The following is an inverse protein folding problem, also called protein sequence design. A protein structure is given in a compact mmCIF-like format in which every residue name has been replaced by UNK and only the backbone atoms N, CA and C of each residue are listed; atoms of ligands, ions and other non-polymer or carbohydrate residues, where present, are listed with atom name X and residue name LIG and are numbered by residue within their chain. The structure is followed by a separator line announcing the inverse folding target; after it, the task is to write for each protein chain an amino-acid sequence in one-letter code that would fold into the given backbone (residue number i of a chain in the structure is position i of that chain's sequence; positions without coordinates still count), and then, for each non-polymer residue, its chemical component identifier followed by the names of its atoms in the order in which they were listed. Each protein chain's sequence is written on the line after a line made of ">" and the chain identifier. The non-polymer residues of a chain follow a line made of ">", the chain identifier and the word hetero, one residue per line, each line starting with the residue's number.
data_IF_683701177385
#
_entry.id   IF_683701177385
#
_cell.length_a   1.000
_cell.length_b   1.000
_cell.length_c   1.000
_cell.angle_alpha   90.00
_cell.angle_beta   90.00
_cell.angle_gamma   90.00
#
_symmetry.space_group_name_H-M   'P 1'
#
loop_
_entity.id
_entity.type
_entity.pdbx_description
1 polymer ?
#
# COMPACT_ATOMS: atom_id res chain seq x y z
N UNK A 1 21.42 61.65 -31.56
CA UNK A 1 20.57 61.16 -31.41
C UNK A 1 20.42 60.82 -30.19
N UNK A 2 20.82 61.33 -28.55
CA UNK A 2 20.98 60.40 -27.18
C UNK A 2 20.07 59.88 -26.91
N UNK A 3 19.65 58.81 -26.22
CA UNK A 3 18.42 57.95 -25.67
C UNK A 3 17.84 58.78 -24.42
N UNK A 4 16.46 59.50 -24.68
CA UNK A 4 16.30 60.63 -24.12
C UNK A 4 15.60 59.37 -22.69
N UNK A 5 16.33 60.03 -21.63
CA UNK A 5 16.03 59.02 -20.27
C UNK A 5 14.98 59.50 -19.54
N UNK A 6 13.99 58.44 -19.28
CA UNK A 6 13.12 58.45 -18.45
C UNK A 6 12.95 59.14 -17.20
N UNK A 7 11.89 59.99 -16.88
CA UNK A 7 12.18 60.68 -15.11
C UNK A 7 12.14 60.06 -14.70
N UNK A 8 13.02 60.08 -13.29
CA UNK A 8 13.24 59.12 -12.43
C UNK A 8 12.13 58.32 -11.07
N UNK A 9 11.18 59.77 -11.20
CA UNK A 9 10.34 59.43 -10.61
C UNK A 9 8.83 58.68 -10.94
N UNK A 10 8.66 58.41 -12.69
CA UNK A 10 8.37 57.50 -13.42
C UNK A 10 8.81 55.97 -13.08
N UNK A 11 9.65 56.10 -12.46
CA UNK A 11 10.28 54.34 -12.59
C UNK A 11 9.78 53.39 -11.77
N UNK A 12 9.37 53.98 -10.89
CA UNK A 12 8.90 53.12 -9.17
C UNK A 12 7.29 52.79 -9.71
N UNK A 13 6.71 53.79 -10.36
CA UNK A 13 5.21 53.35 -10.40
C UNK A 13 5.44 52.77 -11.75
N UNK A 14 6.33 52.86 -12.92
CA UNK A 14 6.04 51.91 -14.22
C UNK A 14 6.39 50.49 -13.86
N UNK A 15 7.33 50.14 -12.50
CA UNK A 15 7.86 48.95 -12.04
C UNK A 15 6.63 48.57 -10.96
N UNK A 16 5.92 49.35 -10.61
CA UNK A 16 4.90 48.29 -9.78
C UNK A 16 3.75 48.16 -10.76
N UNK A 17 3.70 49.01 -11.68
CA UNK A 17 2.61 48.50 -13.11
C UNK A 17 2.97 46.85 -13.41
N UNK A 18 4.18 47.42 -14.23
CA UNK A 18 4.60 45.87 -14.21
C UNK A 18 4.33 44.64 -13.64
N UNK A 19 4.67 44.76 -11.99
CA UNK A 19 4.35 43.72 -10.94
C UNK A 19 2.36 43.42 -11.39
N UNK A 20 1.95 43.87 -10.98
CA UNK A 20 0.19 44.19 -11.24
C UNK A 20 -0.25 43.91 -12.55
N UNK A 21 0.58 43.35 -13.37
CA UNK A 21 0.06 42.60 -14.60
C UNK A 21 0.89 41.27 -15.18
N UNK A 22 2.25 41.48 -14.87
CA UNK A 22 3.01 40.11 -14.98
C UNK A 22 2.35 39.11 -13.91
N UNK A 23 2.23 39.44 -12.53
CA UNK A 23 2.03 38.68 -11.27
C UNK A 23 0.51 37.70 -12.08
N UNK A 24 -0.66 38.20 -12.27
CA UNK A 24 -2.08 37.85 -12.84
C UNK A 24 -1.61 37.06 -13.92
N UNK A 25 -0.97 37.48 -14.93
CA UNK A 25 -0.96 36.65 -16.59
C UNK A 25 0.24 35.25 -16.19
N UNK A 26 1.08 35.70 -15.06
CA UNK A 26 2.11 33.99 -14.94
C UNK A 26 1.45 33.14 -13.93
N UNK A 27 0.26 33.84 -12.99
CA UNK A 27 -0.24 32.98 -12.49
C UNK A 27 -1.82 32.08 -13.49
N UNK A 28 -1.67 33.12 -14.40
CA UNK A 28 -2.91 32.48 -15.29
C UNK A 28 -2.28 31.97 -15.61
N UNK A 29 -1.20 31.78 -16.37
CA UNK A 29 0.01 30.70 -17.34
C UNK A 29 -0.03 29.78 -16.26
N UNK A 30 0.44 30.07 -15.10
CA UNK A 30 0.56 28.34 -13.77
C UNK A 30 -0.60 27.53 -13.78
N UNK A 31 -1.91 28.26 -13.80
CA UNK A 31 -3.34 27.75 -13.68
C UNK A 31 -3.52 27.18 -14.83
N UNK A 32 -2.91 27.67 -16.55
CA UNK A 32 -3.67 26.85 -17.35
C UNK A 32 -2.35 25.73 -18.13
N UNK A 33 -1.23 25.66 -17.35
CA UNK A 33 -0.02 24.84 -17.50
C UNK A 33 -0.27 23.86 -16.22
N UNK A 34 -1.37 24.02 -15.48
CA UNK A 34 -1.76 22.75 -14.35
C UNK A 34 -1.67 21.49 -15.54
N UNK A 35 -0.69 20.59 -14.68
CA UNK A 35 -0.84 19.47 -15.43
C UNK A 35 -2.22 18.78 -15.66
N UNK A 36 -2.65 18.50 -17.17
CA UNK A 36 -3.80 17.93 -16.78
C UNK A 36 -3.72 16.51 -16.36
N UNK A 37 -4.88 16.58 -15.35
CA UNK A 37 -4.81 15.27 -14.41
C UNK A 37 -4.65 14.11 -15.66
N UNK A 38 -3.58 13.25 -15.13
CA UNK A 38 -3.69 12.07 -16.22
C UNK A 38 -4.68 11.15 -15.95
N UNK A 39 -5.69 11.11 -16.67
CA UNK A 39 -7.04 9.96 -16.99
C UNK A 39 -6.64 8.91 -16.50
N UNK A 40 -6.67 8.54 -14.65
CA UNK A 40 -6.72 7.33 -14.28
C UNK A 40 -7.37 6.65 -14.87
N UNK A 41 -6.76 5.26 -15.28
CA UNK A 41 -7.40 4.35 -15.84
C UNK A 41 -8.75 3.33 -15.08
N UNK A 42 -9.58 2.39 -14.96
CA UNK A 42 -9.70 1.93 -14.27
C UNK A 42 -8.38 0.53 -14.04
N UNK A 43 -8.97 -0.44 -12.99
CA UNK A 43 -7.75 -0.63 -12.09
C UNK A 43 -8.39 -2.47 -11.29
N UNK A 44 -7.49 -3.26 -11.53
CA UNK A 44 -7.64 -4.16 -10.75
C UNK A 44 -7.10 -4.53 -9.67
N UNK A 45 -7.22 -5.33 -8.52
CA UNK A 45 -6.42 -5.79 -7.50
C UNK A 45 -6.53 -7.05 -6.49
N UNK A 46 -5.75 -7.29 -6.14
CA UNK A 46 -5.45 -8.77 -5.50
C UNK A 46 -4.54 -8.62 -4.21
N UNK A 47 -4.94 -9.14 -3.17
CA UNK A 47 -4.06 -9.04 -2.54
C UNK A 47 -4.66 -9.71 -0.86
N UNK A 48 -4.05 -9.58 0.56
CA UNK A 48 -4.26 -9.59 1.45
C UNK A 48 -3.15 -9.75 2.85
N UNK A 49 -3.27 -10.18 4.08
CA UNK A 49 -2.26 -10.06 5.05
C UNK A 49 -2.86 -10.64 6.01
N UNK A 50 -1.55 -11.28 6.82
CA UNK A 50 -1.66 -12.15 7.91
C UNK A 50 -0.91 -10.68 8.75
N UNK A 51 -0.46 -9.85 9.26
CA UNK A 51 0.86 -9.82 10.74
C UNK A 51 0.15 -9.74 11.77
N UNK A 52 0.25 -11.49 11.97
CA UNK A 52 -0.03 -11.92 13.41
C UNK A 52 1.52 -12.24 13.92
N UNK A 53 1.93 -11.90 14.80
CA UNK A 53 3.18 -12.63 15.82
C UNK A 53 2.87 -13.55 15.60
N UNK A 54 4.03 -14.77 15.00
CA UNK A 54 4.34 -15.71 15.20
C UNK A 54 3.44 -16.46 16.46
N UNK A 55 3.16 -17.48 16.61
CA UNK A 55 2.77 -18.42 17.22
C UNK A 55 3.85 -18.82 18.23
N UNK A 56 4.17 -18.44 19.77
CA UNK A 56 5.22 -19.32 20.34
C UNK A 56 4.74 -20.74 20.32
N UNK A 57 6.52 -21.04 20.02
CA UNK A 57 5.95 -23.11 19.52
C UNK A 57 5.38 -23.23 21.14
N UNK A 58 4.58 -24.13 21.56
CA UNK A 58 3.70 -24.57 22.65
C UNK A 58 5.26 -25.04 23.51
N UNK A 59 5.83 -24.46 24.62
CA UNK A 59 6.94 -24.95 25.56
C UNK A 59 5.82 -26.25 26.40
N UNK A 60 6.62 -27.16 25.34
CA UNK A 60 6.19 -28.59 26.50
C UNK A 60 6.96 -28.69 27.74
N UNK A 61 6.34 -28.15 28.77
CA UNK A 61 7.10 -28.07 29.84
C UNK A 61 6.91 -29.43 30.42
N UNK A 62 8.19 -30.19 30.23
CA UNK A 62 8.12 -31.84 30.49
C UNK A 62 9.31 -31.68 31.28
N UNK A 63 8.54 -32.08 32.78
CA UNK A 63 9.30 -33.18 33.48
C UNK A 63 9.89 -32.65 34.54
N UNK A 64 9.77 -32.09 35.80
CA UNK A 64 9.48 -31.95 37.51
C UNK A 64 8.69 -32.35 38.27
N UNK A 65 9.16 -33.75 38.92
CA UNK A 65 8.74 -34.65 39.41
C UNK A 65 8.42 -34.16 41.12
N UNK A 66 7.48 -34.99 42.23
CA UNK A 66 7.05 -35.20 43.84
C UNK A 66 6.33 -34.93 44.17
N UNK A 67 5.44 -36.01 44.28
CA UNK A 67 4.33 -35.71 45.64
C UNK A 67 3.41 -36.43 45.66
N UNK A 68 3.54 -37.26 46.06
CA UNK A 68 2.93 -38.96 46.60
C UNK A 68 1.53 -38.52 47.32
N UNK A 69 0.61 -38.67 47.40
CA UNK A 69 -0.83 -38.41 48.72
C UNK A 69 -1.86 -40.19 48.09
N UNK A 70 -2.47 -40.75 48.92
CA UNK A 70 -3.03 -42.01 48.52
C UNK A 70 -4.05 -41.72 49.37
N UNK A 71 -5.09 -42.59 48.76
CA UNK A 71 -6.31 -42.80 49.30
C UNK A 71 -7.64 -41.43 48.97
N UNK A 72 -8.46 -42.35 48.53
CA UNK A 72 -9.70 -43.43 49.12
C UNK A 72 -10.97 -43.28 48.62
N UNK A 73 -11.77 -44.34 48.29
CA UNK A 73 -12.80 -44.58 48.39
C UNK A 73 -14.06 -44.29 47.93
N UNK A 74 -15.92 -45.15 47.12
CA UNK A 74 -16.24 -44.30 47.21
C UNK A 74 -17.07 -43.56 45.52
N UNK A 75 -18.17 -44.10 44.81
CA UNK A 75 -18.83 -45.31 44.58
C UNK A 75 -20.12 -44.70 44.31
N UNK A 76 -20.71 -44.65 43.23
CA UNK A 76 -22.62 -43.67 42.95
C UNK A 76 -23.11 -43.87 41.71
N UNK A 77 -23.51 -44.71 41.17
CA UNK A 77 -24.56 -44.59 40.42
C UNK A 77 -25.70 -43.48 40.01
N UNK A 78 -26.22 -43.65 38.64
CA UNK A 78 -26.87 -42.82 38.29
C UNK A 78 -26.89 -41.65 37.10
N UNK A 79 -27.68 -41.63 36.06
CA UNK A 79 -28.86 -42.24 35.59
C UNK A 79 -30.46 -40.94 35.14
N UNK A 80 -30.53 -40.52 34.12
CA UNK A 80 -31.08 -40.00 33.42
C UNK A 80 -31.21 -38.41 33.33
N UNK A 81 -31.32 -37.60 32.18
CA UNK A 81 -32.29 -37.65 31.83
C UNK A 81 -32.85 -36.52 31.68
N UNK A 82 -33.48 -35.86 30.51
CA UNK A 82 -35.08 -35.06 30.17
C UNK A 82 -35.10 -33.59 30.55
N UNK A 83 -35.03 -32.97 29.88
CA UNK A 83 -36.28 -31.54 29.64
C UNK A 83 -36.81 -30.60 30.77
N UNK A 84 -36.74 -29.28 29.78
CA UNK A 84 -37.39 -28.01 30.39
C UNK A 84 -36.64 -26.73 30.06
N UNK A 85 -37.04 -25.94 29.38
CA UNK A 85 -38.45 -25.31 28.78
C UNK A 85 -38.33 -23.79 29.02
N UNK A 86 -38.99 -23.02 28.31
CA UNK A 86 -39.01 -21.79 27.83
C UNK A 86 -38.41 -20.86 27.55
N UNK A 87 -37.92 -19.87 26.40
CA UNK A 87 -39.24 -19.02 26.27
C UNK A 87 -39.07 -17.99 26.43
N UNK A 88 -38.96 -16.40 25.82
CA UNK A 88 -38.91 -14.88 26.67
C UNK A 88 -38.71 -13.94 26.46
N UNK A 89 -38.77 -13.46 24.55
CA UNK A 89 -39.00 -12.04 24.42
C UNK A 89 -38.63 -11.04 25.35
N UNK A 90 -38.39 -10.16 24.82
CA UNK A 90 -38.28 -8.75 24.89
C UNK A 90 -37.83 -8.07 23.41
N UNK A 91 -38.47 -7.41 22.70
CA UNK A 91 -39.06 -5.75 22.77
C UNK A 91 -38.67 -4.87 22.98
N UNK A 92 -37.80 -4.47 21.80
CA UNK A 92 -38.46 -3.69 21.14
C UNK A 92 -38.16 -1.96 21.27
N UNK A 93 -38.25 -1.29 20.29
CA UNK A 93 -37.84 -0.01 20.10
C UNK A 93 -36.95 0.73 19.36
N UNK A 94 -37.28 0.85 18.27
CA UNK A 94 -36.37 2.30 17.51
C UNK A 94 -37.25 3.24 17.69
N UNK A 95 -36.01 4.37 17.83
CA UNK A 95 -36.95 6.20 18.38
C UNK A 95 -35.65 6.87 16.69
N UNK A 96 -36.27 7.89 16.22
CA UNK A 96 -35.46 8.78 15.37
C UNK A 96 -35.39 9.84 16.12
N UNK A 97 -34.08 10.69 15.93
CA UNK A 97 -33.24 11.56 16.16
C UNK A 97 -32.60 11.95 15.13
N UNK A 98 -32.13 12.83 14.52
CA UNK A 98 -33.01 14.31 14.52
C UNK A 98 -32.23 15.08 15.15
N UNK A 99 -31.19 16.07 13.98
CA UNK A 99 -31.36 17.05 14.64
C UNK A 99 -29.08 17.14 15.01
N UNK A 100 -28.06 17.81 14.81
CA UNK A 100 -28.14 18.87 14.72
C UNK A 100 -26.56 19.35 14.03
N UNK A 101 -26.61 20.33 12.83
CA UNK A 101 -25.61 21.15 11.84
C UNK A 101 -24.97 21.59 12.99
N UNK A 102 -23.81 21.45 13.58
CA UNK A 102 -22.91 22.56 14.36
C UNK A 102 -21.87 23.03 13.50
N UNK A 103 -22.52 24.11 12.75
CA UNK A 103 -21.51 25.23 12.54
C UNK A 103 -20.40 25.62 13.47
N UNK A 104 -19.36 24.97 12.87
CA UNK A 104 -17.89 25.66 13.66
C UNK A 104 -16.78 25.75 12.76
N UNK A 105 -16.67 27.20 12.13
CA UNK A 105 -16.12 27.71 11.03
C UNK A 105 -14.73 27.45 11.48
N UNK A 106 -13.48 26.53 11.10
CA UNK A 106 -11.97 26.25 11.56
C UNK A 106 -11.78 25.96 10.43
N UNK A 107 -11.05 26.96 9.63
CA UNK A 107 -9.94 27.12 8.74
C UNK A 107 -9.33 25.76 8.32
N UNK A 108 -9.44 24.73 7.14
CA UNK A 108 -8.98 23.68 6.21
C UNK A 108 -7.95 24.24 6.37
N UNK A 109 -6.69 23.98 7.06
CA UNK A 109 -5.25 23.52 6.85
C UNK A 109 -5.60 22.48 5.61
N UNK A 110 -5.08 22.75 4.24
CA UNK A 110 -5.08 22.21 3.02
C UNK A 110 -3.92 21.36 3.67
N UNK A 111 -3.99 19.80 3.69
CA UNK A 111 -3.17 19.13 4.09
C UNK A 111 -2.54 18.95 2.84
N UNK A 112 -1.84 20.36 2.12
CA UNK A 112 -0.29 19.64 1.38
C UNK A 112 0.69 19.30 2.06
N UNK A 113 0.65 17.91 2.33
CA UNK A 113 2.14 17.53 2.18
C UNK A 113 3.13 17.82 1.71
N UNK A 114 3.91 19.00 1.97
CA UNK A 114 4.99 19.68 1.02
C UNK A 114 5.80 18.30 0.15
N UNK A 115 5.50 17.52 -0.82
CA UNK A 115 6.44 17.16 -1.63
C UNK A 115 7.80 17.72 -2.16
N UNK A 116 8.78 18.44 -1.02
CA UNK A 116 10.33 18.62 -0.83
C UNK A 116 11.30 17.69 -0.89
N UNK A 117 11.54 16.97 -1.91
CA UNK A 117 12.67 16.59 -2.23
C UNK A 117 13.38 15.50 -1.78
N UNK A 118 12.55 14.63 -1.60
CA UNK A 118 12.81 12.75 -2.00
C UNK A 118 11.30 12.60 -3.05
N UNK A 119 11.76 11.29 -4.14
CA UNK A 119 10.39 11.17 -4.96
C UNK A 119 9.61 10.43 -3.52
N UNK A 120 8.14 10.40 -4.05
CA UNK A 120 7.48 9.86 -3.66
C UNK A 120 7.05 8.41 -3.32
N UNK A 121 8.04 7.59 -3.40
CA UNK A 121 8.16 6.21 -3.50
C UNK A 121 8.16 5.55 -2.27
N UNK A 122 8.66 4.85 -1.88
CA UNK A 122 8.31 3.48 -0.69
C UNK A 122 10.09 4.09 0.60
N UNK A 123 10.77 4.35 -0.16
CA UNK A 123 12.14 5.30 0.30
C UNK A 123 12.25 6.68 1.21
N UNK A 124 10.89 7.41 0.36
CA UNK A 124 10.60 8.80 0.68
C UNK A 124 9.80 8.57 1.98
N UNK A 125 9.21 7.61 2.14
CA UNK A 125 8.19 7.25 3.03
C UNK A 125 8.71 6.89 4.33
N UNK A 126 9.61 5.77 3.94
CA UNK A 126 10.64 5.47 5.09
C UNK A 126 11.85 6.09 5.62
N UNK A 127 11.78 7.15 4.77
CA UNK A 127 13.03 7.87 5.79
C UNK A 127 12.21 8.95 6.30
N UNK A 128 11.28 9.71 5.45
CA UNK A 128 10.05 10.32 6.85
C UNK A 128 9.99 9.48 8.16
N UNK A 129 9.57 8.28 7.83
CA UNK A 129 8.75 7.93 9.19
C UNK A 129 10.09 7.41 10.08
N UNK A 130 11.20 7.28 9.58
CA UNK A 130 12.43 7.48 10.22
C UNK A 130 13.08 8.86 11.15
N UNK A 131 12.74 10.10 10.39
CA UNK A 131 12.98 11.56 10.91
C UNK A 131 11.80 11.44 11.78
N UNK A 132 10.72 11.33 11.27
CA UNK A 132 9.42 11.41 12.78
C UNK A 132 9.81 10.33 13.78
N UNK A 133 10.55 9.26 13.85
CA UNK A 133 11.05 8.25 14.83
C UNK A 133 11.83 9.11 15.55
N UNK A 134 12.98 9.19 15.07
CA UNK A 134 14.12 9.98 15.64
C UNK A 134 13.06 11.31 16.48
N UNK A 135 12.86 11.84 15.87
CA UNK A 135 11.84 13.33 16.71
C UNK A 135 11.33 12.85 18.03
N UNK A 136 10.16 11.97 18.25
CA UNK A 136 9.43 11.16 18.55
C UNK A 136 10.27 11.04 20.31
N UNK A 137 11.50 9.94 19.32
CA UNK A 137 12.20 9.42 20.48
C UNK A 137 13.08 10.72 21.07
N UNK A 138 13.67 11.57 20.67
CA UNK A 138 14.17 12.79 21.12
C UNK A 138 13.23 13.93 22.15
N UNK A 139 11.77 13.53 22.18
CA UNK A 139 11.00 14.67 22.87
C UNK A 139 10.42 13.90 24.47
N UNK A 140 10.64 11.82 23.59
CA UNK A 140 10.23 11.28 25.08
C UNK A 140 11.38 11.27 26.11
N UNK A 141 12.96 11.11 25.15
CA UNK A 141 13.57 11.41 25.95
C UNK A 141 14.23 12.68 27.04
N UNK A 142 13.43 13.93 26.13
CA UNK A 142 13.75 15.18 26.72
C UNK A 142 12.68 15.79 27.58
N UNK A 143 11.82 15.02 28.27
CA UNK A 143 10.48 15.05 29.03
C UNK A 143 10.54 14.79 30.23
N UNK A 144 11.28 13.42 30.71
CA UNK A 144 11.19 12.37 31.81
C UNK A 144 12.49 12.08 32.11
N UNK A 145 13.06 12.95 32.87
CA UNK A 145 13.48 12.03 34.37
C UNK A 145 12.92 12.29 35.51
N UNK A 146 13.03 11.28 35.65
CA UNK A 146 13.07 10.49 37.12
C UNK A 146 11.78 9.33 37.42
N UNK A 147 12.31 8.18 37.30
CA UNK A 147 12.48 7.28 37.99
C UNK A 147 13.08 5.59 37.68
N UNK A 148 14.17 5.90 38.39
CA UNK A 148 14.79 4.13 37.66
C UNK A 148 14.18 3.16 38.53
N UNK A 149 13.70 2.11 38.76
CA UNK A 149 13.23 1.03 38.40
C UNK A 149 14.05 -0.56 37.56
N UNK A 150 15.15 -0.80 37.94
CA UNK A 150 15.74 -2.06 37.04
C UNK A 150 14.68 -3.16 37.67
N UNK A 151 14.09 -3.40 36.67
CA UNK A 151 13.20 -4.54 37.09
C UNK A 151 13.55 -5.61 35.71
N UNK A 152 14.74 -6.13 35.68
CA UNK A 152 14.54 -7.51 34.70
C UNK A 152 14.16 -8.13 35.17
N UNK A 153 12.73 -8.75 34.68
CA UNK A 153 12.15 -9.44 34.37
C UNK A 153 12.08 -9.75 32.87
N UNK A 154 12.73 -9.99 32.25
CA UNK A 154 12.54 -10.55 30.50
C UNK A 154 11.92 -11.56 30.76
N UNK A 155 10.94 -11.37 30.65
CA UNK A 155 9.79 -12.26 29.90
C UNK A 155 10.32 -12.75 28.41
N UNK A 156 11.03 -13.56 28.48
CA UNK A 156 11.29 -13.72 27.10
C UNK A 156 9.73 -14.01 25.82
N UNK A 157 9.09 -13.10 25.46
CA UNK A 157 8.74 -13.12 23.83
C UNK A 157 9.55 -12.92 23.31
N UNK A 158 9.26 -13.64 21.75
CA UNK A 158 10.40 -13.57 21.17
C UNK A 158 9.99 -12.10 20.36
N UNK A 159 11.04 -11.46 20.29
CA UNK A 159 10.51 -9.93 19.68
C UNK A 159 10.53 -10.50 18.32
N UNK A 160 9.27 -9.96 17.27
CA UNK A 160 9.39 -10.37 15.91
C UNK A 160 10.28 -9.43 15.29
N UNK A 161 11.12 -10.04 14.37
CA UNK A 161 12.64 -9.04 13.33
C UNK A 161 11.95 -8.21 13.32
N UNK A 162 12.81 -7.02 12.18
CA UNK A 162 12.06 -6.12 11.01
C UNK A 162 11.57 -7.25 9.60
N UNK A 163 10.48 -6.25 9.13
CA UNK A 163 9.84 -6.56 8.12
C UNK A 163 10.30 -6.10 7.00
N UNK A 164 10.81 -6.61 5.90
CA UNK A 164 10.92 -6.41 4.32
C UNK A 164 9.95 -5.93 4.03
N UNK A 165 9.74 -4.58 3.30
CA UNK A 165 8.42 -4.41 2.59
C UNK A 165 8.99 -4.08 1.08
N UNK A 166 8.49 -4.23 -0.01
CA UNK A 166 9.06 -4.21 -1.62
C UNK A 166 8.42 -4.04 -2.29
N UNK A 167 8.00 -2.70 -3.19
CA UNK A 167 7.51 -2.58 -3.99
C UNK A 167 7.95 -2.85 -5.01
N UNK A 168 7.56 -3.13 -6.31
CA UNK A 168 7.96 -3.23 -7.36
C UNK A 168 6.98 -2.92 -8.79
N UNK A 169 6.83 -1.98 -9.39
CA UNK A 169 6.38 -1.36 -10.30
C UNK A 169 6.39 -1.44 -11.98
N UNK A 170 5.98 -2.50 -12.73
CA UNK A 170 6.60 -2.59 -14.24
C UNK A 170 5.61 -2.23 -15.01
N UNK A 171 5.76 -1.02 -16.03
CA UNK A 171 5.32 -0.60 -17.30
C UNK A 171 5.57 -1.63 -18.51
N UNK A 172 4.57 -2.08 -18.86
CA UNK A 172 4.32 -3.01 -20.52
C UNK A 172 3.97 -2.52 -21.30
N UNK A 173 4.19 -2.99 -22.64
CA UNK A 173 3.34 -2.88 -23.35
C UNK A 173 1.71 -3.13 -23.75
N UNK A 174 0.85 -2.69 -24.38
CA UNK A 174 -0.41 -2.96 -24.23
C UNK A 174 -1.02 -4.47 -24.92
N UNK A 175 0.03 -4.82 -25.66
CA UNK A 175 -0.05 -6.03 -26.38
C UNK A 175 -0.11 -7.06 -24.96
N UNK A 176 0.29 -7.11 -23.84
CA UNK A 176 0.37 -7.84 -22.75
C UNK A 176 -0.86 -7.79 -22.41
N UNK A 177 -2.23 -7.78 -22.95
CA UNK A 177 -3.30 -8.28 -22.95
C UNK A 177 -3.56 -9.51 -22.64
N UNK A 178 -2.76 -10.46 -22.16
CA UNK A 178 -2.81 -11.81 -22.11
C UNK A 178 -2.81 -11.61 -20.53
N UNK A 179 -1.68 -11.03 -20.17
CA UNK A 179 -1.29 -10.90 -18.93
C UNK A 179 -2.16 -10.09 -17.84
N UNK A 180 -3.33 -8.92 -18.62
CA UNK A 180 -4.22 -8.89 -17.88
C UNK A 180 -5.33 -9.80 -17.48
N UNK A 181 -5.30 -10.99 -18.62
CA UNK A 181 -6.49 -12.04 -18.70
C UNK A 181 -6.05 -13.15 -17.38
N UNK A 182 -4.58 -13.41 -17.80
CA UNK A 182 -4.13 -14.04 -16.23
C UNK A 182 -4.55 -13.30 -15.55
N UNK A 183 -4.33 -11.98 -14.48
CA UNK A 183 -4.47 -11.11 -13.69
C UNK A 183 -5.88 -11.49 -13.47
N UNK A 184 -6.76 -11.16 -14.09
CA UNK A 184 -8.20 -11.28 -14.23
C UNK A 184 -8.97 -12.91 -13.97
N UNK A 185 -8.31 -13.81 -14.05
CA UNK A 185 -8.22 -15.04 -14.16
C UNK A 185 -8.19 -15.55 -12.66
N UNK A 186 -6.85 -15.31 -12.18
CA UNK A 186 -6.46 -15.31 -10.63
C UNK A 186 -7.24 -14.95 -9.85
N UNK A 187 -7.77 -13.28 -10.12
CA UNK A 187 -8.84 -12.42 -9.14
C UNK A 187 -10.35 -13.33 -8.91
N UNK A 188 -10.39 -14.41 -9.98
CA UNK A 188 -11.92 -14.97 -10.02
C UNK A 188 -11.34 -16.19 -9.05
N UNK A 189 -10.35 -16.93 -9.08
CA UNK A 189 -9.99 -18.22 -8.68
C UNK A 189 -9.02 -18.23 -7.44
N UNK A 190 -8.34 -17.34 -7.13
CA UNK A 190 -7.24 -17.46 -6.22
C UNK A 190 -8.07 -17.18 -4.99
N UNK A 191 -8.07 -18.03 -3.78
CA UNK A 191 -8.47 -18.15 -2.06
C UNK A 191 -7.08 -17.07 -1.78
N UNK A 192 -7.44 -15.62 -1.66
CA UNK A 192 -6.78 -14.82 -1.08
C UNK A 192 -7.18 -14.13 0.41
N UNK A 193 -7.45 -15.44 1.32
CA UNK A 193 -7.28 -15.42 2.71
C UNK A 193 -6.76 -16.17 3.31
N UNK A 194 -5.22 -16.77 2.81
CA UNK A 194 -4.74 -17.98 3.24
C UNK A 194 -3.40 -17.43 2.69
N UNK A 195 -2.89 -17.07 3.47
CA UNK A 195 -0.77 -16.80 3.12
C UNK A 195 -0.12 -18.09 1.84
N UNK A 196 -0.60 -19.14 1.91
CA UNK A 196 -0.60 -20.49 0.88
C UNK A 196 -0.80 -19.55 -0.76
N UNK A 197 -2.22 -19.15 -0.47
CA UNK A 197 -3.00 -18.62 -2.10
C UNK A 197 -2.35 -17.12 -2.22
N UNK A 198 -2.16 -16.49 -1.31
CA UNK A 198 -1.29 -15.18 -1.51
C UNK A 198 -0.32 -16.01 -1.81
N UNK A 199 1.06 -16.46 -2.12
CA UNK A 199 1.88 -16.62 -2.06
C UNK A 199 1.54 -17.53 -3.52
N UNK A 200 0.75 -18.06 -4.13
CA UNK A 200 0.36 -18.62 -5.23
C UNK A 200 -0.21 -17.46 -6.41
N UNK A 201 -0.96 -16.91 -6.08
CA UNK A 201 -0.47 -15.34 -6.54
C UNK A 201 0.64 -14.59 -6.98
N UNK A 202 1.39 -14.26 -5.70
CA UNK A 202 2.66 -13.70 -6.22
C UNK A 202 3.92 -14.72 -7.29
N UNK A 203 3.41 -15.67 -6.81
CA UNK A 203 4.23 -16.90 -7.89
C UNK A 203 4.00 -16.50 -9.50
N UNK A 204 2.94 -16.81 -9.23
CA UNK A 204 1.98 -16.55 -10.82
C UNK A 204 2.23 -15.36 -11.37
N UNK A 205 2.01 -14.56 -10.49
CA UNK A 205 2.11 -13.30 -11.19
C UNK A 205 3.74 -13.15 -11.30
N UNK A 206 4.86 -12.95 -10.97
CA UNK A 206 6.07 -13.06 -11.16
C UNK A 206 6.14 -13.95 -12.75
N UNK A 207 5.89 -15.22 -12.35
CA UNK A 207 5.75 -16.03 -13.75
C UNK A 207 5.24 -15.21 -14.64
N UNK A 208 4.11 -14.55 -14.71
CA UNK A 208 3.89 -14.19 -15.91
C UNK A 208 4.16 -12.98 -16.70
N UNK A 209 5.20 -12.22 -15.62
CA UNK A 209 5.66 -11.42 -16.25
C UNK A 209 7.30 -11.83 -16.58
N UNK A 210 7.58 -13.27 -16.13
CA UNK A 210 9.20 -13.65 -16.52
C UNK A 210 9.01 -14.02 -17.73
N UNK A 211 7.63 -14.30 -18.51
CA UNK A 211 7.24 -14.79 -19.45
C UNK A 211 7.16 -13.99 -20.60
N UNK A 212 7.18 -13.06 -20.60
CA UNK A 212 6.99 -11.81 -21.36
C UNK A 212 7.78 -10.61 -20.88
N UNK A 213 9.19 -11.14 -21.60
CA UNK A 213 10.52 -10.31 -20.91
C UNK A 213 10.62 -8.85 -21.69
N UNK A 214 10.72 -9.64 -23.07
CA UNK A 214 9.70 -8.38 -24.45
C UNK A 214 9.06 -7.22 -24.06
N UNK A 215 8.01 -7.38 -23.47
CA UNK A 215 7.05 -6.77 -23.23
C UNK A 215 7.18 -5.65 -22.05
N UNK A 216 8.32 -5.63 -21.40
CA UNK A 216 8.86 -4.49 -20.24
C UNK A 216 9.52 -3.45 -20.74
N UNK A 217 9.20 -2.15 -20.76
CA UNK A 217 9.31 -1.21 -21.09
C UNK A 217 10.35 0.07 -20.03
N UNK A 218 9.47 -0.33 -18.65
CA UNK A 218 9.61 0.88 -17.45
C UNK A 218 9.54 -0.21 -16.05
N UNK A 219 10.71 0.44 -15.42
CA UNK A 219 10.57 -0.50 -14.08
C UNK A 219 11.18 0.39 -13.09
N UNK A 220 10.14 0.21 -11.82
CA UNK A 220 11.03 0.93 -10.34
C UNK A 220 10.52 -0.39 -9.80
N UNK A 221 11.76 -0.66 -8.40
CA UNK A 221 11.98 -1.49 -7.66
C UNK A 221 12.64 -0.54 -6.61
N UNK A 222 11.82 -0.93 -5.34
CA UNK A 222 12.02 -0.19 -3.73
C UNK A 222 11.77 -1.25 -2.75
N UNK A 223 13.10 -1.54 -2.04
CA UNK A 223 13.25 -2.09 -1.08
C UNK A 223 13.41 -1.12 0.46
N UNK A 224 12.79 -1.87 1.60
CA UNK A 224 12.91 -1.19 2.89
C UNK A 224 12.84 -1.86 3.88
N UNK A 225 13.13 -1.75 5.38
CA UNK A 225 12.56 -2.56 6.10
C UNK A 225 12.43 -1.39 7.74
N UNK A 226 10.95 -2.09 8.03
CA UNK A 226 10.30 -1.41 8.89
C UNK A 226 10.25 -2.73 10.27
N UNK A 227 10.45 -1.88 11.50
CA UNK A 227 9.90 -2.52 12.95
C UNK A 227 8.49 -3.61 12.51
N UNK A 228 8.08 -4.60 12.91
CA UNK A 228 7.23 -5.37 12.95
C UNK A 228 5.68 -4.34 13.18
N UNK A 229 6.03 -3.95 14.50
CA UNK A 229 4.70 -3.40 14.82
C UNK A 229 4.23 -2.09 14.18
N UNK A 230 4.74 -1.70 13.13
CA UNK A 230 4.58 -0.58 12.12
C UNK A 230 4.31 -1.29 11.10
N UNK A 231 4.93 -2.25 10.56
CA UNK A 231 4.63 -2.94 9.24
C UNK A 231 3.21 -3.02 8.59
N UNK A 232 2.45 -3.32 9.51
CA UNK A 232 0.62 -3.22 8.70
C UNK A 232 0.58 -1.78 8.29
N UNK A 233 0.45 -1.33 9.29
CA UNK A 233 0.29 0.79 9.18
C UNK A 233 1.10 1.15 7.59
N UNK A 234 2.19 1.21 7.52
CA UNK A 234 3.03 0.74 6.31
C UNK A 234 3.07 0.67 5.06
N UNK A 235 2.54 -1.01 4.89
CA UNK A 235 2.36 -1.63 4.32
C UNK A 235 1.03 -1.37 3.72
N UNK A 236 -0.24 -1.02 4.35
CA UNK A 236 -2.17 -0.60 3.73
C UNK A 236 -1.32 0.98 3.09
N UNK A 237 -0.38 1.79 4.15
CA UNK A 237 -0.18 3.22 3.62
C UNK A 237 0.03 3.35 2.05
N UNK A 238 1.30 2.09 1.80
CA UNK A 238 1.64 1.83 0.20
C UNK A 238 0.61 1.91 -0.56
N UNK A 239 0.27 0.66 -0.02
CA UNK A 239 -1.36 0.09 -0.81
C UNK A 239 -1.96 1.01 -0.96
N UNK A 240 -2.86 1.78 0.16
CA UNK A 240 -3.62 3.23 -0.69
C UNK A 240 -3.17 3.97 -1.61
N UNK A 241 -1.69 4.53 -1.31
CA UNK A 241 -1.39 5.67 -2.34
C UNK A 241 -1.41 4.86 -3.75
N UNK A 242 -0.53 3.52 -4.17
CA UNK A 242 -0.80 2.52 -5.07
C UNK A 242 -2.36 2.59 -5.83
N UNK A 243 -3.01 2.69 -4.82
CA UNK A 243 -4.64 2.55 -5.57
C UNK A 243 -5.36 4.05 -5.98
N UNK A 244 -4.33 4.40 -5.10
CA UNK A 244 -5.55 6.34 -5.60
C UNK A 244 -5.00 6.66 -6.84
N UNK A 245 -3.88 5.93 -7.74
CA UNK A 245 -3.47 6.05 -9.27
C UNK A 245 -4.58 5.40 -9.88
N UNK A 246 -5.62 4.34 -9.05
CA UNK A 246 -6.95 4.32 -9.92
C UNK A 246 -8.03 4.78 -10.12
N UNK A 247 -8.70 5.47 -11.32
CA UNK A 247 -9.89 6.12 -11.03
C UNK A 247 -11.20 4.72 -10.15
N UNK A 248 -10.68 3.45 -10.89
CA UNK A 248 -12.19 3.07 -10.31
C UNK A 248 -11.47 1.45 -10.16
N UNK A 249 -11.87 1.07 -9.06
CA UNK A 249 -11.53 -1.16 -8.75
C UNK A 249 -12.48 -1.37 -9.47
N UNK A 250 -12.40 -2.17 -10.43
CA UNK A 250 -13.32 -2.98 -11.17
C UNK A 250 -13.34 -4.07 -11.03
N UNK A 251 -11.91 -5.08 -10.52
CA UNK A 251 -11.58 -6.15 -10.38
C UNK A 251 -10.83 -6.08 -9.12
N UNK A 252 -11.65 -6.85 -7.86
CA UNK A 252 -11.15 -6.85 -6.83
C UNK A 252 -11.16 -8.36 -5.75
N UNK A 253 -10.06 -9.08 -5.61
CA UNK A 253 -9.76 -10.19 -4.67
C UNK A 253 -8.96 -9.75 -3.28
N UNK A 254 -9.28 -9.29 -2.59
CA UNK A 254 -8.35 -9.00 -1.33
C UNK A 254 -9.44 -9.82 0.31
N UNK A 255 -8.08 -10.54 0.83
CA UNK A 255 -8.85 -11.37 1.74
C UNK A 255 -9.89 -12.39 1.50
N UNK A 256 -10.19 -12.79 0.95
CA UNK A 256 -11.18 -13.83 0.43
C UNK A 256 -12.56 -12.93 -0.40
N UNK A 257 -12.43 -11.84 0.03
CA UNK A 257 -13.65 -10.99 -0.44
C UNK A 257 -13.25 -10.39 -2.26
N UNK A 258 -14.59 -10.55 -2.96
CA UNK A 258 -14.27 -10.65 -4.45
C UNK A 258 -15.44 -9.53 -4.59
N UNK A 259 -15.14 -8.80 -5.83
CA UNK A 259 -16.01 -8.21 -6.38
C UNK A 259 -15.24 -8.38 -8.17
N UNK A 260 -16.70 -8.41 -9.18
CA UNK A 260 -16.14 -8.41 -10.03
C UNK A 260 -17.54 -6.91 -10.75
N UNK A 261 -17.02 -6.19 -11.08
CA UNK A 261 -17.63 -5.26 -11.57
C UNK A 261 -18.03 -5.08 -13.30
N UNK A 262 -18.98 -4.87 -14.45
CA UNK A 262 -18.61 -5.00 -15.72
C UNK A 262 -17.82 -3.99 -16.20
N UNK A 263 -17.39 -3.60 -16.55
CA UNK A 263 -17.03 -2.22 -17.52
C UNK A 263 -17.44 -2.42 -18.50
N UNK A 264 -18.53 -1.73 -18.80
CA UNK A 264 -19.22 -1.00 -19.82
C UNK A 264 -18.44 0.08 -20.19
N UNK A 265 -17.00 -0.07 -20.42
CA UNK A 265 -16.51 1.70 -21.32
C UNK A 265 -15.91 1.55 -22.49
N UNK A 266 -16.56 1.71 -23.24
CA UNK A 266 -15.90 1.98 -24.78
C UNK A 266 -14.58 2.02 -24.45
N UNK A 267 -14.18 1.36 -25.44
CA UNK A 267 -12.31 1.11 -25.60
C UNK A 267 -11.83 2.85 -26.09
N UNK A 268 -11.06 3.27 -25.67
CA UNK A 268 -10.22 4.87 -25.90
C UNK A 268 -9.45 4.33 -27.46
N UNK A 269 -10.15 5.63 -28.21
CA UNK A 269 -9.54 5.56 -29.62
C UNK A 269 -7.60 5.88 -29.54
N UNK A 270 -6.78 4.88 -29.54
CA UNK A 270 -5.46 5.33 -29.21
C UNK A 270 -4.84 4.07 -30.01
N UNK A 271 -3.28 4.76 -30.26
CA UNK A 271 -2.33 3.79 -31.10
C UNK A 271 -2.07 2.77 -30.63
N UNK A 272 -2.10 1.84 -31.45
CA UNK A 272 -1.54 0.44 -30.62
C UNK A 272 -0.05 -0.10 -30.49
N UNK A 273 0.63 1.53 -31.15
CA UNK A 273 1.72 1.35 -30.71
C UNK A 273 2.73 1.73 -29.69
N UNK A 274 1.70 3.05 -28.96
CA UNK A 274 2.50 4.11 -27.78
C UNK A 274 1.30 3.05 -26.57
N UNK A 275 0.88 2.15 -26.23
CA UNK A 275 -0.35 2.08 -25.26
C UNK A 275 0.49 0.90 -23.93
N UNK A 276 0.02 1.26 -22.94
CA UNK A 276 0.86 0.71 -21.62
C UNK A 276 0.31 -0.29 -20.62
N UNK A 277 0.31 -0.77 -19.99
CA UNK A 277 -0.21 -1.84 -18.91
C UNK A 277 0.80 -1.36 -17.58
N UNK A 278 0.47 -0.67 -16.48
CA UNK A 278 1.33 -0.80 -15.47
C UNK A 278 1.15 -1.97 -14.25
N UNK A 279 1.67 -2.80 -13.71
CA UNK A 279 1.80 -3.26 -12.53
C UNK A 279 2.39 -3.48 -11.47
N UNK A 280 1.99 -2.82 -10.22
CA UNK A 280 2.39 -2.91 -9.14
C UNK A 280 2.43 -4.26 -8.06
N UNK A 281 3.37 -4.50 -7.46
CA UNK A 281 3.63 -5.91 -6.56
C UNK A 281 4.07 -4.74 -5.56
N UNK A 282 3.29 -5.14 -4.15
CA UNK A 282 3.67 -5.06 -2.62
C UNK A 282 3.34 -6.08 -2.22
N UNK A 283 4.84 -6.45 -1.45
CA UNK A 283 5.21 -7.69 -0.76
C UNK A 283 5.48 -7.09 1.08
N UNK A 284 5.14 -7.98 1.88
CA UNK A 284 5.81 -7.94 2.82
C UNK A 284 6.29 -9.14 3.89
N UNK A 285 7.37 -9.01 3.95
CA UNK A 285 8.30 -10.18 4.21
C UNK A 285 8.60 -10.20 5.86
N UNK A 286 8.90 -11.66 5.84
CA UNK A 286 9.61 -11.68 7.59
C UNK A 286 10.95 -11.68 7.47
N UNK A 287 11.65 -12.29 6.21
CA UNK A 287 12.97 -11.83 6.00
C UNK A 287 13.40 -10.76 4.95
N UNK A 288 14.96 -10.67 4.87
CA UNK A 288 15.28 -9.16 4.16
C UNK A 288 14.87 -9.61 2.38
N UNK A 289 14.80 -9.15 1.86
CA UNK A 289 14.55 -9.10 0.85
C UNK A 289 15.73 -8.50 -0.18
N UNK A 290 16.85 -9.50 -0.78
CA UNK A 290 18.23 -8.73 -1.60
C UNK A 290 17.47 -8.27 -2.99
N UNK A 291 16.69 -7.23 -3.31
CA UNK A 291 16.41 -7.02 -4.62
C UNK A 291 17.92 -6.36 -5.41
N UNK A 292 17.68 -6.98 -6.49
CA UNK A 292 18.55 -6.80 -7.30
C UNK A 292 18.59 -5.30 -8.29
N UNK A 293 17.48 -4.83 -7.75
CA UNK A 293 17.12 -3.08 -8.68
C UNK A 293 16.55 -3.64 -9.98
N UNK A 294 15.72 -2.69 -10.61
CA UNK A 294 14.97 -2.55 -11.98
C UNK A 294 15.15 -1.73 -12.82
N UNK A 295 16.65 -1.55 -12.94
CA UNK A 295 17.03 -0.59 -13.96
C UNK A 295 17.71 -0.65 -15.09
N UNK A 296 17.83 -2.49 -15.29
CA UNK A 296 17.94 -3.31 -16.36
C UNK A 296 17.19 -4.18 -16.61
N UNK A 297 16.38 -4.84 -17.86
CA UNK A 297 15.74 -6.12 -17.77
C UNK A 297 16.43 -6.72 -17.23
N UNK A 298 17.71 -7.38 -17.25
CA UNK A 298 18.05 -8.38 -15.94
C UNK A 298 17.85 -8.40 -15.21
N UNK A 299 18.40 -7.28 -13.74
CA UNK A 299 18.29 -6.72 -12.93
C UNK A 299 16.28 -6.86 -12.44
N UNK A 300 15.67 -6.60 -13.45
CA UNK A 300 14.57 -7.01 -12.87
C UNK A 300 14.17 -8.29 -13.09
N UNK A 301 14.50 -9.01 -14.31
CA UNK A 301 14.40 -10.59 -14.02
C UNK A 301 15.13 -11.08 -13.04
N UNK A 302 15.82 -10.86 -12.29
CA UNK A 302 16.63 -11.43 -10.73
C UNK A 302 15.71 -11.14 -9.98
N UNK A 303 15.59 -9.97 -9.80
CA UNK A 303 14.45 -9.29 -8.63
C UNK A 303 13.12 -9.86 -8.91
N UNK A 304 12.74 -10.29 -9.96
CA UNK A 304 11.36 -11.34 -9.96
C UNK A 304 10.98 -12.82 -9.67
N UNK A 305 12.73 -12.92 -9.88
CA UNK A 305 12.98 -14.34 -9.47
C UNK A 305 13.11 -14.35 -8.03
N UNK A 306 13.47 -13.56 -7.22
CA UNK A 306 13.81 -13.88 -6.11
C UNK A 306 12.40 -13.25 -5.53
N UNK A 307 11.63 -12.80 -5.51
CA UNK A 307 10.29 -12.18 -5.21
C UNK A 307 9.33 -13.76 -5.68
N UNK A 308 9.17 -14.42 -6.65
CA UNK A 308 8.88 -15.40 -6.68
C UNK A 308 9.28 -16.16 -5.72
N UNK A 309 10.36 -16.48 -5.52
CA UNK A 309 10.92 -17.59 -4.41
C UNK A 309 10.72 -17.66 -2.49
N UNK A 310 9.86 -16.31 -2.63
CA UNK A 310 9.63 -15.78 -0.86
C UNK A 310 8.57 -17.01 -0.90
N UNK A 311 8.92 -17.94 0.38
CA UNK A 311 8.18 -18.69 0.82
C UNK A 311 6.63 -18.46 1.93
N UNK A 312 5.98 -19.38 1.64
CA UNK A 312 4.24 -18.93 2.30
C UNK A 312 4.71 -18.59 4.30
N UNK A 313 5.76 -19.31 4.77
CA UNK A 313 6.49 -19.13 5.80
C UNK A 313 6.70 -17.15 6.15
N UNK A 314 7.43 -16.92 5.25
CA UNK A 314 7.99 -15.47 4.98
C UNK A 314 7.45 -14.31 4.39
N UNK A 315 5.93 -14.59 4.10
CA UNK A 315 5.09 -13.83 3.23
C UNK A 315 4.42 -13.52 4.63
N UNK A 316 4.48 -12.02 4.79
CA UNK A 316 3.27 -11.23 5.43
C UNK A 316 2.09 -10.88 5.15
N UNK A 317 2.19 -10.14 3.74
CA UNK A 317 1.34 -9.72 3.04
C UNK A 317 1.70 -9.37 1.46
N UNK A 318 0.49 -9.41 0.47
CA UNK A 318 0.63 -9.06 -0.77
C UNK A 318 -0.16 -8.37 -1.23
N UNK A 319 0.01 -7.40 -2.19
CA UNK A 319 -0.55 -6.85 -3.27
C UNK A 319 0.07 -6.54 -4.12
N UNK A 320 -1.10 -6.84 -5.14
CA UNK A 320 -0.75 -6.78 -6.64
C UNK A 320 -1.75 -6.03 -7.26
N UNK A 321 -1.53 -5.08 -8.04
CA UNK A 321 -2.27 -3.79 -8.27
C UNK A 321 -2.30 -3.85 -9.68
N UNK A 322 -2.84 -3.67 -10.53
CA UNK A 322 -2.86 -3.19 -12.46
C UNK A 322 -3.51 -2.55 -12.88
N UNK A 323 -3.03 -1.52 -14.27
CA UNK A 323 -4.12 -0.52 -14.40
C UNK A 323 -3.37 -0.74 -16.11
N UNK A 324 -4.36 -0.28 -17.06
CA UNK A 324 -5.94 -0.38 -16.95
C UNK A 324 -6.39 -1.82 -16.68
N UNK A 325 -7.79 -2.39 -16.44
CA UNK A 325 -8.44 -3.43 -16.39
C UNK A 325 -9.25 -3.66 -17.34
N UNK A 326 -9.59 -1.95 -17.60
CA UNK A 326 -11.15 -2.27 -18.28
C UNK A 326 -10.63 -2.73 -20.26
N UNK A 327 -11.72 -2.78 -20.58
CA UNK A 327 -11.86 -4.20 -21.70
C UNK A 327 -11.51 -2.60 -22.52
N UNK A 328 -10.33 -2.91 -23.89
CA UNK A 328 -9.64 -1.91 -24.56
C UNK A 328 -9.56 -0.22 -23.95
N UNK A 329 -9.38 -0.11 -22.54
CA UNK A 329 -8.68 0.65 -22.12
C UNK A 329 -7.05 0.34 -21.87
N UNK A 330 -6.36 1.35 -22.20
CA UNK A 330 -4.91 1.23 -22.21
C UNK A 330 -4.42 2.47 -22.12
N UNK A 331 -3.40 2.76 -21.11
CA UNK A 331 -2.19 4.60 -20.73
C UNK A 331 -1.30 4.44 -22.04
N UNK A 332 -1.62 5.50 -22.33
CA UNK A 332 -0.51 6.76 -23.34
C UNK A 332 0.87 6.55 -22.11
N UNK A 333 1.78 6.81 -22.62
CA UNK A 333 3.24 7.32 -22.16
C UNK A 333 2.90 8.31 -20.81
N UNK A 334 2.52 9.27 -21.47
CA UNK A 334 2.39 10.64 -20.25
C UNK A 334 1.26 9.91 -19.32
N UNK A 335 0.78 9.27 -19.84
CA UNK A 335 -0.29 9.01 -18.35
C UNK A 335 0.07 7.79 -17.74
N UNK A 336 1.48 6.93 -17.87
CA UNK A 336 2.37 5.69 -16.81
C UNK A 336 2.73 6.74 -16.28
N UNK A 337 3.76 7.80 -17.01
CA UNK A 337 4.55 8.49 -16.47
C UNK A 337 4.10 9.68 -15.54
N UNK A 338 3.31 10.09 -15.59
CA UNK A 338 2.67 11.02 -14.55
C UNK A 338 2.08 10.42 -13.59
N UNK A 339 1.45 9.42 -13.77
CA UNK A 339 0.93 8.51 -12.74
C UNK A 339 1.92 8.00 -11.67
N UNK A 340 3.56 7.00 -12.83
CA UNK A 340 4.16 6.40 -11.74
C UNK A 340 5.46 6.91 -12.15
N UNK A 341 6.19 8.41 -11.69
CA UNK A 341 7.05 9.15 -12.09
C UNK A 341 8.27 8.62 -11.69
N UNK A 342 8.47 7.48 -10.83
CA UNK A 342 9.42 6.96 -10.77
C UNK A 342 10.18 5.92 -11.51
N UNK A 343 9.26 5.68 -12.17
CA UNK A 343 9.80 4.27 -12.99
C UNK A 343 10.74 5.12 -14.31
N UNK A 344 11.73 3.76 -14.81
CA UNK A 344 12.62 3.99 -15.60
C UNK A 344 12.74 3.38 -16.50
N UNK A 345 13.15 4.03 -17.48
CA UNK A 345 13.08 3.00 -18.81
C UNK A 345 14.29 2.01 -18.66
N UNK A 346 14.45 0.65 -19.55
CA UNK A 346 14.52 -0.59 -19.51
C UNK A 346 15.58 -0.53 -20.86
#
# INVERSE_FOLDING_TARGET
>A
MAPRQLPPFLRPVLRRLTGFVLIPVLMAALIAAAPTPAQAASGGRIGGGSFRSAPSAPRNYGGGGGGSYRGGYRGGYGGGGGYYGGGGYYGGGGYYGGGVYYGGGGFGVPFVVPIFGFGGGLLGLLVLMAVVGALLNGLRNAGGSLSGSDSAGSLGGSVDGPVAIAEVQVGLLASARELQADLRRMAATADTSTTAGLQRVLQETSLSLLRNPELWVYANGEVGQVPFASAESTFNRLAVRERSKLEREITTNVAGARSAGSSVVAAGSSDAASDYIAVTLLIASRRALDLKGTDTAEALRETLQRLASVGVEDLLALEVIWQPEGVGEVLTADQLLGAYPELQHL
#
